data_IF_839912008594
#
_entry.id   IF_839912008594
#
_cell.length_a   1.000
_cell.length_b   1.000
_cell.length_c   1.000
_cell.angle_alpha   90.00
_cell.angle_beta   90.00
_cell.angle_gamma   90.00
#
_symmetry.space_group_name_H-M   'P 1'
#
loop_
_entity.id
_entity.type
_entity.pdbx_description
1 polymer ?
#
# COMPACT_ATOMS: atom_id res chain seq x y z
N UNK A 1 12.14 -10.48 32.10
CA UNK A 1 10.87 -10.55 31.33
C UNK A 1 10.97 -9.49 30.34
N UNK A 2 11.30 -10.05 29.62
CA UNK A 2 11.62 -9.22 28.02
C UNK A 2 10.47 -9.11 27.48
N UNK A 3 9.10 -8.25 27.73
CA UNK A 3 8.15 -8.62 26.78
C UNK A 3 8.53 -8.21 25.74
N UNK A 4 8.75 -8.53 24.61
CA UNK A 4 8.82 -7.81 23.22
C UNK A 4 7.52 -6.90 23.24
N UNK A 5 7.48 -5.66 22.85
CA UNK A 5 6.75 -4.77 23.34
C UNK A 5 5.80 -5.55 21.65
N UNK A 6 4.66 -5.45 21.93
CA UNK A 6 3.80 -5.82 20.98
C UNK A 6 3.70 -4.91 19.60
N UNK A 7 3.77 -5.17 18.72
CA UNK A 7 3.90 -4.55 17.37
C UNK A 7 2.14 -4.51 16.80
N UNK A 8 1.79 -3.17 17.03
CA UNK A 8 0.39 -3.04 16.65
C UNK A 8 0.57 -2.67 15.00
N UNK A 9 -0.30 -3.65 14.37
CA UNK A 9 -0.28 -3.64 12.88
C UNK A 9 -1.79 -2.86 12.66
N UNK A 10 -1.86 -1.97 11.61
CA UNK A 10 -2.89 -1.64 10.70
C UNK A 10 -3.13 -2.52 9.64
N UNK A 11 -3.29 -3.53 9.00
CA UNK A 11 -3.66 -4.58 8.45
C UNK A 11 -4.37 -4.26 7.25
N UNK A 12 -5.21 -3.28 7.00
CA UNK A 12 -5.67 -2.61 5.91
C UNK A 12 -5.49 -1.00 5.73
N UNK A 13 -4.81 -0.56 5.05
CA UNK A 13 -4.77 0.52 4.75
C UNK A 13 -4.43 0.71 2.97
N UNK A 14 -4.63 2.24 2.47
CA UNK A 14 -4.64 1.89 1.16
C UNK A 14 -3.90 4.03 0.71
N UNK A 15 -3.15 3.43 -0.27
CA UNK A 15 -2.82 5.17 -0.68
C UNK A 15 -3.32 5.12 -2.20
N UNK A 16 -3.30 6.38 -2.91
CA UNK A 16 -3.65 6.28 -3.97
C UNK A 16 -2.82 7.90 -4.35
N UNK A 17 -2.71 8.05 -5.81
CA UNK A 17 -2.18 9.24 -6.10
C UNK A 17 -2.89 9.14 -7.96
N UNK A 18 -4.08 10.46 -7.64
CA UNK A 18 -5.14 10.91 -8.88
C UNK A 18 -4.31 11.63 -9.88
N UNK A 19 -2.82 11.79 -9.51
CA UNK A 19 -2.07 12.31 -10.62
C UNK A 19 -1.21 10.89 -11.78
N UNK A 20 -1.10 9.70 -10.77
CA UNK A 20 -0.72 8.80 -11.84
C UNK A 20 -1.44 7.86 -12.18
N UNK A 21 -2.53 7.86 -11.65
CA UNK A 21 -3.66 6.38 -11.58
C UNK A 21 -5.45 6.80 -11.52
N UNK A 22 -5.93 5.80 -12.29
CA UNK A 22 -7.25 6.07 -12.18
C UNK A 22 -8.16 5.25 -11.14
N UNK A 23 -8.84 5.76 -11.12
CA UNK A 23 -9.69 4.87 -9.56
C UNK A 23 -11.22 5.17 -10.39
N UNK A 24 -11.88 4.09 -11.21
CA UNK A 24 -13.43 3.79 -11.22
C UNK A 24 -13.88 4.18 -10.01
N UNK A 25 -14.31 3.61 -9.13
CA UNK A 25 -14.53 3.60 -7.19
C UNK A 25 -15.01 4.81 -7.10
N UNK A 26 -14.24 5.95 -7.62
CA UNK A 26 -14.25 7.60 -6.94
C UNK A 26 -15.04 8.09 -7.53
N UNK A 27 -16.26 8.21 -7.68
CA UNK A 27 -17.41 8.85 -7.70
C UNK A 27 -17.88 10.18 -7.62
N UNK A 28 -17.96 11.24 -8.16
CA UNK A 28 -17.89 12.75 -8.02
C UNK A 28 -18.38 13.31 -6.30
N UNK A 29 -19.17 12.21 -5.42
CA UNK A 29 -19.75 12.43 -4.44
C UNK A 29 -18.80 12.42 -3.24
N UNK A 30 -17.62 11.28 -3.91
CA UNK A 30 -16.99 11.04 -2.71
C UNK A 30 -15.38 11.96 -2.64
N UNK A 31 -16.25 13.59 -2.19
CA UNK A 31 -15.34 14.50 -2.16
C UNK A 31 -13.45 14.44 -1.18
N UNK A 32 -14.41 14.06 -0.33
CA UNK A 32 -12.89 13.49 0.74
C UNK A 32 -12.09 12.63 0.50
N UNK A 33 -12.27 11.45 -0.40
CA UNK A 33 -11.31 10.69 -1.29
C UNK A 33 -11.05 11.14 -2.13
N UNK A 34 -11.14 11.84 -3.19
CA UNK A 34 -11.09 12.52 -4.14
C UNK A 34 -10.14 13.20 -4.46
N UNK A 35 -8.69 13.27 -3.26
CA UNK A 35 -7.18 13.89 -3.63
C UNK A 35 -6.29 12.67 -3.22
N UNK A 36 -5.06 13.07 -3.33
CA UNK A 36 -4.17 12.31 -3.14
C UNK A 36 -4.30 12.02 -1.70
N UNK A 37 -3.61 10.41 -1.34
CA UNK A 37 -3.48 10.17 -0.06
C UNK A 37 -2.22 9.48 -0.19
N UNK A 38 -0.75 9.99 0.47
CA UNK A 38 0.10 9.52 0.43
C UNK A 38 1.15 9.04 1.74
N UNK A 39 2.00 8.61 1.69
CA UNK A 39 2.62 7.65 2.92
C UNK A 39 3.01 9.03 3.91
N UNK A 40 3.55 10.34 3.04
CA UNK A 40 3.52 11.73 4.00
C UNK A 40 2.42 12.00 4.83
N UNK A 41 1.22 11.69 4.29
CA UNK A 41 0.17 12.19 5.05
C UNK A 41 0.04 10.98 6.67
N UNK A 42 -0.05 10.07 6.01
CA UNK A 42 -0.48 8.92 7.17
C UNK A 42 1.09 8.89 8.41
N UNK A 43 1.93 8.94 7.84
CA UNK A 43 2.59 8.70 8.90
C UNK A 43 2.33 9.12 10.45
N UNK A 44 2.60 10.97 10.20
CA UNK A 44 2.28 11.30 11.38
C UNK A 44 0.75 11.08 12.29
N UNK A 45 0.12 10.11 11.40
CA UNK A 45 -1.36 9.70 12.10
C UNK A 45 -0.98 8.88 12.76
N UNK A 46 -0.20 7.71 11.84
CA UNK A 46 0.02 6.56 12.54
C UNK A 46 0.86 6.39 14.40
N UNK A 47 1.68 7.39 14.07
CA UNK A 47 2.61 7.57 15.49
C UNK A 47 1.43 8.22 16.52
N UNK A 48 0.44 8.65 16.17
CA UNK A 48 -0.44 9.83 17.16
C UNK A 48 -1.00 8.82 17.59
N UNK A 49 -1.56 7.35 17.01
CA UNK A 49 -2.24 6.63 17.45
C UNK A 49 -2.10 5.16 18.32
N UNK A 50 -0.56 5.14 17.71
CA UNK A 50 0.54 4.00 18.17
C UNK A 50 0.26 3.27 17.43
N UNK A 51 0.56 3.00 16.05
CA UNK A 51 0.19 1.87 15.01
C UNK A 51 2.07 1.97 14.43
N UNK A 52 2.48 0.65 14.59
CA UNK A 52 3.79 0.61 14.54
C UNK A 52 3.91 0.64 12.91
N UNK A 53 3.08 -0.09 12.36
CA UNK A 53 3.22 -0.59 11.04
C UNK A 53 2.08 -0.82 10.41
N UNK A 54 2.00 -1.06 8.74
CA UNK A 54 0.43 -0.57 8.31
C UNK A 54 0.87 -1.69 6.80
N UNK A 55 -0.05 -2.31 6.53
CA UNK A 55 -0.01 -3.32 5.14
C UNK A 55 -1.15 -2.70 4.38
N UNK A 56 -0.33 -1.96 2.97
CA UNK A 56 -1.44 -1.73 1.97
C UNK A 56 -2.36 -2.52 1.30
N UNK A 57 -3.36 -2.56 1.12
CA UNK A 57 -3.87 -3.50 0.14
C UNK A 57 -4.77 -2.53 -1.19
N UNK A 58 -4.02 -3.04 -2.35
CA UNK A 58 -4.50 -2.45 -3.77
C UNK A 58 -6.10 -1.39 -3.74
N UNK A 59 -5.88 -0.74 -4.29
CA UNK A 59 -6.93 0.37 -4.79
C UNK A 59 -7.62 0.40 -6.60
N UNK A 60 -6.87 -0.38 -7.00
CA UNK A 60 -7.33 -0.06 -8.29
C UNK A 60 -6.54 -1.48 -8.74
N UNK A 61 -7.07 -2.13 -10.48
CA UNK A 61 -6.63 -3.45 -10.92
C UNK A 61 -5.56 -3.29 -11.77
N UNK A 62 -4.35 -2.56 -11.45
CA UNK A 62 -3.55 -1.94 -12.50
C UNK A 62 -2.20 -2.59 -11.62
N UNK A 63 -1.27 -3.57 -11.62
CA UNK A 63 -0.24 -4.07 -11.62
C UNK A 63 1.15 -2.59 -10.87
N UNK A 64 1.24 -1.49 -12.02
CA UNK A 64 1.87 -0.81 -11.70
C UNK A 64 1.46 0.17 -10.49
N UNK A 65 0.06 -0.08 -9.77
CA UNK A 65 0.21 0.75 -8.24
C UNK A 65 0.59 -0.42 -7.20
N UNK A 66 0.77 -1.65 -7.58
CA UNK A 66 1.47 -2.85 -6.76
C UNK A 66 3.05 -2.04 -6.53
N UNK A 67 3.43 -2.04 -8.23
CA UNK A 67 5.10 -1.98 -8.54
C UNK A 67 5.39 -0.40 -7.58
N UNK A 68 4.66 0.55 -7.74
CA UNK A 68 4.83 1.87 -7.59
C UNK A 68 4.51 1.94 -5.50
N UNK A 69 3.85 0.93 -4.93
CA UNK A 69 4.01 1.28 -3.77
C UNK A 69 4.74 0.53 -3.07
N UNK A 70 5.39 -0.90 -4.10
CA UNK A 70 6.44 -1.93 -4.10
C UNK A 70 7.54 -0.48 -3.69
N UNK A 71 8.04 0.00 -3.89
CA UNK A 71 9.24 1.19 -4.53
C UNK A 71 8.86 2.03 -3.21
N UNK A 72 7.95 2.21 -2.13
CA UNK A 72 7.49 3.03 -1.39
C UNK A 72 8.50 2.32 -0.05
N UNK A 73 8.47 1.56 -0.04
CA UNK A 73 8.66 0.29 1.63
C UNK A 73 9.66 0.48 1.74
N UNK A 74 11.09 1.19 0.72
CA UNK A 74 12.78 1.21 0.68
C UNK A 74 12.44 2.53 1.63
N UNK A 75 11.62 3.42 1.86
CA UNK A 75 11.75 5.38 2.13
C UNK A 75 11.12 5.44 3.26
N UNK A 76 10.23 4.17 3.38
CA UNK A 76 9.05 3.98 4.77
C UNK A 76 9.08 2.75 5.49
N UNK A 77 9.33 2.48 5.95
CA UNK A 77 9.88 1.10 6.60
C UNK A 77 8.80 0.45 7.61
N UNK A 78 7.70 1.38 7.41
CA UNK A 78 6.60 1.34 8.69
C UNK A 78 5.36 0.43 8.00
N UNK A 79 5.82 0.46 6.14
CA UNK A 79 4.64 -0.57 5.28
C UNK A 79 5.76 -1.38 5.26
N UNK A 80 4.68 -2.32 6.53
CA UNK A 80 5.47 -3.69 6.61
C UNK A 80 5.27 -4.87 5.84
N UNK A 81 3.88 -4.61 4.57
CA UNK A 81 3.71 -5.39 3.52
C UNK A 81 2.74 -4.85 2.48
N UNK A 82 2.51 -5.72 1.62
CA UNK A 82 1.81 -4.74 0.59
C UNK A 82 1.23 -6.01 -0.10
N UNK A 83 -0.24 -5.97 -0.41
CA UNK A 83 -1.40 -6.96 -0.75
C UNK A 83 -1.41 -6.22 -2.39
N UNK A 84 -0.76 -6.63 -3.33
CA UNK A 84 -0.95 -5.93 -4.76
C UNK A 84 -1.86 -6.57 -5.19
N UNK A 85 -2.10 -6.31 -6.50
CA UNK A 85 -2.92 -6.76 -7.40
C UNK A 85 -1.71 -7.66 -8.51
N UNK A 86 -2.14 -8.60 -9.68
CA UNK A 86 -1.74 -9.12 -10.32
C UNK A 86 -2.90 -9.73 -11.29
N UNK A 87 -3.28 -10.16 -12.93
CA UNK A 87 -4.10 -10.97 -13.57
C UNK A 87 -3.19 -12.37 -12.80
N UNK A 88 -4.00 -13.06 -12.38
CA UNK A 88 -3.44 -14.12 -12.14
C UNK A 88 -3.80 -15.08 -12.88
N UNK A 89 -4.62 -15.13 -14.02
CA UNK A 89 -4.73 -15.55 -15.25
C UNK A 89 -3.59 -15.43 -16.54
N UNK A 90 -2.48 -14.40 -16.24
CA UNK A 90 -1.41 -14.35 -17.45
C UNK A 90 -0.80 -15.41 -17.16
N UNK A 91 0.10 -16.19 -18.32
CA UNK A 91 0.66 -17.46 -18.76
C UNK A 91 2.20 -16.72 -18.04
N UNK A 92 2.76 -15.87 -17.84
CA UNK A 92 3.95 -15.03 -17.30
C UNK A 92 3.37 -14.85 -15.62
N UNK A 93 2.31 -15.28 -14.89
CA UNK A 93 2.03 -15.02 -13.79
C UNK A 93 3.41 -15.59 -12.53
N UNK A 94 4.48 -16.29 -13.14
CA UNK A 94 5.22 -16.64 -11.81
C UNK A 94 6.49 -15.44 -12.00
N UNK A 95 6.98 -15.23 -13.41
CA UNK A 95 7.43 -14.40 -14.10
C UNK A 95 7.24 -13.11 -12.91
N UNK A 96 6.01 -12.24 -13.01
CA UNK A 96 5.70 -11.37 -12.50
C UNK A 96 5.92 -11.44 -11.03
N UNK A 97 5.10 -12.60 -10.46
CA UNK A 97 5.81 -12.81 -8.82
C UNK A 97 7.22 -12.66 -8.50
N UNK A 98 7.97 -13.01 -9.29
CA UNK A 98 9.22 -13.47 -8.67
C UNK A 98 9.83 -12.21 -9.19
N UNK A 99 10.06 -11.13 -9.70
CA UNK A 99 9.97 -9.71 -9.56
C UNK A 99 9.80 -9.12 -8.56
N UNK A 100 8.28 -9.18 -8.49
CA UNK A 100 8.47 -8.49 -7.23
C UNK A 100 8.88 -8.60 -5.73
N UNK A 101 9.22 -10.26 -5.80
CA UNK A 101 9.63 -10.92 -4.29
C UNK A 101 10.74 -10.26 -4.05
N UNK A 102 11.56 -9.83 -4.83
CA UNK A 102 13.17 -8.93 -5.18
C UNK A 102 13.00 -7.78 -4.40
N UNK A 103 11.97 -7.44 -4.39
CA UNK A 103 11.83 -6.20 -3.48
C UNK A 103 11.91 -6.37 -1.73
N UNK A 104 12.18 -5.49 -1.17
CA UNK A 104 12.63 -5.51 0.31
C UNK A 104 11.11 -5.61 1.41
#
# INVERSE_FOLDING_TARGET
MNANPSSTVDAHQHFWDLDQFEYPWMTPDLAVLRRNYLPAELSPQIRRVGIDRTVFVQAQMNSAESDWVLSMTAEHPWIAGVVGWLDLTADDLDEQLSRRREHP
#
